data_IF_837902815409
#
_entry.id   IF_837902815409
#
_cell.length_a   1.000
_cell.length_b   1.000
_cell.length_c   1.000
_cell.angle_alpha   90.00
_cell.angle_beta   90.00
_cell.angle_gamma   90.00
#
_symmetry.space_group_name_H-M   'P 1'
#
loop_
_entity.id
_entity.type
_entity.pdbx_description
1 polymer ?
#
# COMPACT_ATOMS: atom_id res chain seq x y z
N UNK A 1 -19.16 2.10 -23.32
CA UNK A 1 -18.02 2.49 -23.09
C UNK A 1 -17.82 2.94 -21.60
N UNK A 2 -17.16 2.11 -20.57
CA UNK A 2 -17.04 2.26 -19.13
C UNK A 2 -15.14 1.75 -19.17
N UNK A 3 -14.43 2.75 -18.90
CA UNK A 3 -12.89 2.55 -18.76
C UNK A 3 -12.17 3.14 -17.95
N UNK A 4 -12.84 3.77 -16.94
CA UNK A 4 -12.22 5.05 -16.07
C UNK A 4 -12.61 5.23 -14.67
N UNK A 5 -12.73 4.02 -13.99
CA UNK A 5 -13.10 3.86 -12.55
C UNK A 5 -12.08 2.70 -11.56
N UNK A 6 -10.86 2.79 -11.92
CA UNK A 6 -10.04 2.22 -11.03
C UNK A 6 -8.75 2.71 -11.58
N UNK A 7 -7.74 4.25 -11.12
CA UNK A 7 -6.31 4.35 -10.77
C UNK A 7 -6.86 3.69 -9.34
N UNK A 8 -6.43 2.68 -8.89
CA UNK A 8 -6.65 2.01 -7.77
C UNK A 8 -5.26 2.49 -7.02
N UNK A 9 -5.48 3.40 -5.96
CA UNK A 9 -4.67 4.22 -5.13
C UNK A 9 -3.58 3.26 -4.81
N UNK A 10 -2.79 2.58 -5.09
CA UNK A 10 -1.97 1.61 -4.60
C UNK A 10 -0.87 1.16 -5.34
N UNK A 11 0.38 1.07 -4.67
CA UNK A 11 1.52 0.93 -4.74
C UNK A 11 2.43 -0.52 -3.84
N UNK A 12 2.66 -1.75 -5.05
CA UNK A 12 3.72 -2.61 -4.72
C UNK A 12 4.64 -2.22 -4.10
N UNK A 13 5.27 -3.19 -2.76
CA UNK A 13 5.62 -2.92 -1.59
C UNK A 13 7.66 -2.70 -2.59
N UNK A 14 8.23 -3.50 -3.35
CA UNK A 14 9.02 -3.29 -3.83
C UNK A 14 9.02 -1.96 -4.41
N UNK A 15 8.36 -1.57 -4.94
CA UNK A 15 8.13 0.03 -5.85
C UNK A 15 8.26 1.23 -4.72
N UNK A 16 7.71 0.70 -4.01
CA UNK A 16 7.63 1.55 -2.58
C UNK A 16 9.01 1.88 -2.22
N UNK A 17 9.74 0.93 -2.33
CA UNK A 17 11.31 0.70 -1.18
C UNK A 17 11.94 1.32 -2.36
N UNK A 18 12.30 0.83 -3.68
CA UNK A 18 12.87 1.51 -4.50
C UNK A 18 12.72 3.35 -4.78
N UNK A 19 11.13 3.62 -4.65
CA UNK A 19 11.11 4.86 -4.71
C UNK A 19 11.86 5.99 -3.49
N UNK A 20 11.49 5.38 -2.36
CA UNK A 20 11.91 6.07 -1.38
C UNK A 20 13.88 5.72 -1.02
N UNK A 21 14.17 4.88 -1.55
CA UNK A 21 15.16 4.27 -1.31
C UNK A 21 15.92 4.14 0.08
N UNK A 22 15.17 3.56 0.64
CA UNK A 22 15.31 3.31 2.33
C UNK A 22 15.54 1.88 2.35
N UNK A 23 16.06 0.79 3.20
CA UNK A 23 16.00 -0.35 4.01
C UNK A 23 14.53 -0.58 3.79
N UNK A 24 14.57 -2.16 3.40
CA UNK A 24 13.09 -2.80 3.75
C UNK A 24 12.63 -2.72 4.72
N UNK A 25 13.38 -2.92 5.85
CA UNK A 25 12.53 -2.73 7.56
C UNK A 25 12.73 -1.40 7.80
N UNK A 26 13.13 -0.51 7.70
CA UNK A 26 12.45 0.74 7.40
C UNK A 26 10.97 1.17 7.12
N UNK A 27 11.07 0.67 5.42
CA UNK A 27 9.77 0.97 4.64
C UNK A 27 8.80 -0.10 5.30
N UNK A 28 8.50 -0.99 5.82
CA UNK A 28 7.95 -1.88 6.85
C UNK A 28 7.60 -1.58 8.31
N UNK A 29 8.46 -0.44 8.07
CA UNK A 29 7.95 -0.20 9.64
C UNK A 29 6.78 1.47 10.11
N UNK A 30 7.35 1.37 8.65
CA UNK A 30 6.62 3.09 8.48
C UNK A 30 5.30 2.58 8.20
N UNK A 31 5.01 1.98 7.41
CA UNK A 31 3.25 0.44 6.71
C UNK A 31 2.99 0.27 8.00
N UNK A 32 3.42 -0.45 9.31
CA UNK A 32 2.62 -0.62 10.14
C UNK A 32 2.21 0.53 11.05
N UNK A 33 2.99 1.49 11.35
CA UNK A 33 2.94 2.48 11.93
C UNK A 33 1.92 3.70 11.40
N UNK A 34 2.11 3.39 10.13
CA UNK A 34 1.39 4.88 8.96
C UNK A 34 -0.51 4.42 8.91
N UNK A 35 -1.16 3.02 9.51
CA UNK A 35 -2.48 3.06 9.25
C UNK A 35 -2.40 2.63 7.71
N UNK A 36 -1.48 2.05 6.73
CA UNK A 36 -1.58 1.45 5.74
C UNK A 36 -2.27 -0.07 5.69
N UNK A 37 -3.41 -0.11 4.42
CA UNK A 37 -3.87 -1.45 4.14
C UNK A 37 -2.54 -1.80 3.51
N UNK A 38 -2.66 -3.25 3.97
CA UNK A 38 -1.10 -4.09 3.36
C UNK A 38 -2.30 -5.38 2.20
N UNK A 39 -2.01 -5.24 1.15
CA UNK A 39 -2.69 -6.50 0.49
C UNK A 39 -1.60 -7.23 0.26
N UNK A 40 -1.66 -8.92 0.55
CA UNK A 40 -1.21 -9.63 -0.64
C UNK A 40 -1.62 -10.60 -1.76
N UNK A 41 -1.01 -10.70 -2.79
CA UNK A 41 -1.36 -11.00 -4.21
C UNK A 41 -1.08 -12.56 -4.36
N UNK A 42 -1.18 -13.59 -4.17
CA UNK A 42 -0.59 -14.80 -4.70
C UNK A 42 0.46 -15.32 -3.50
N UNK A 43 1.61 -15.81 -3.93
CA UNK A 43 1.87 -17.00 -2.84
C UNK A 43 2.74 -16.05 -2.04
N UNK A 44 2.57 -16.54 -0.53
CA UNK A 44 3.13 -16.13 0.82
C UNK A 44 4.22 -16.05 0.84
N UNK A 45 4.64 -15.40 1.41
CA UNK A 45 6.59 -14.13 2.01
C UNK A 45 7.28 -13.70 0.31
N UNK A 46 6.59 -13.55 -0.91
CA UNK A 46 6.97 -13.00 -1.89
C UNK A 46 6.60 -11.55 -1.64
N UNK A 47 7.91 -10.45 -1.87
CA UNK A 47 7.77 -9.37 -1.73
C UNK A 47 7.16 -8.28 -2.86
N UNK A 48 7.05 -8.62 -3.98
CA UNK A 48 6.46 -8.83 -5.24
C UNK A 48 5.29 -8.67 -5.21
N UNK A 49 4.77 -10.01 -4.27
CA UNK A 49 3.08 -10.00 -4.20
C UNK A 49 2.43 -9.25 -2.86
N UNK A 50 2.84 -7.80 -2.50
CA UNK A 50 2.95 -7.11 -1.37
C UNK A 50 1.79 -5.56 -1.97
N UNK A 51 0.79 -5.08 -1.84
CA UNK A 51 0.37 -3.98 -2.13
C UNK A 51 -0.11 -3.44 -1.29
N UNK A 52 0.45 -1.91 -1.31
CA UNK A 52 0.31 -0.98 -0.18
C UNK A 52 -0.89 0.20 -0.78
N UNK A 53 -2.41 -0.09 -0.18
CA UNK A 53 -3.48 0.96 -0.61
C UNK A 53 -3.37 1.97 0.17
N UNK A 54 -3.61 3.05 -0.37
CA UNK A 54 -4.25 4.45 0.64
C UNK A 54 -5.63 3.90 1.25
N UNK A 55 -4.95 3.77 2.51
CA UNK A 55 -6.13 4.38 3.39
C UNK A 55 -7.09 4.94 3.33
N UNK A 56 -8.93 5.09 2.95
CA UNK A 56 -9.63 6.30 2.47
C UNK A 56 -9.20 6.77 3.91
N UNK A 57 -9.06 7.90 4.30
CA UNK A 57 -9.19 9.00 5.72
C UNK A 57 -10.56 9.01 5.61
N UNK A 58 -11.49 7.96 6.20
CA UNK A 58 -12.63 7.98 6.60
C UNK A 58 -12.54 9.35 7.78
N UNK A 59 -12.55 10.41 7.14
CA UNK A 59 -13.14 11.87 8.52
C UNK A 59 -14.34 11.17 8.40
N UNK A 60 -14.85 10.60 9.42
CA UNK A 60 -16.12 10.24 10.04
C UNK A 60 -16.19 10.68 11.47
N UNK A 61 -16.30 11.90 11.64
CA UNK A 61 -16.34 12.48 12.49
C UNK A 61 -18.32 12.93 12.55
N UNK A 62 -19.15 11.97 12.64
CA UNK A 62 -20.30 12.41 12.74
C UNK A 62 -20.79 13.80 13.74
N UNK A 63 -21.46 14.66 13.18
CA UNK A 63 -21.87 15.73 14.19
C UNK A 63 -23.73 15.79 14.52
#
# INVERSE_FOLDING_TARGET
>A
ANHLINVKDEISLVKLQRVLQMPMVKVWLGLLLGGFTLEQRGDFYNSRNIWVKSSPITNTNPI
#
